data_IF_272628020036
#
_entry.id   IF_272628020036
#
_cell.length_a   1.000
_cell.length_b   1.000
_cell.length_c   1.000
_cell.angle_alpha   90.00
_cell.angle_beta   90.00
_cell.angle_gamma   90.00
#
_symmetry.space_group_name_H-M   'P 1'
#
loop_
_entity.id
_entity.type
_entity.pdbx_description
1 polymer ?
#
# COMPACT_ATOMS: atom_id res chain seq x y z
N UNK A 1 14.03 -4.88 18.68
CA UNK A 1 13.70 -3.42 17.92
C UNK A 1 13.22 -2.20 18.91
N UNK A 2 13.99 -0.99 18.97
CA UNK A 2 13.26 -0.14 19.34
C UNK A 2 11.74 0.53 19.69
N UNK A 3 10.98 0.78 20.31
CA UNK A 3 9.92 1.63 19.80
C UNK A 3 10.06 2.47 18.76
N UNK A 4 10.62 3.69 19.05
CA UNK A 4 10.48 4.72 17.96
C UNK A 4 11.06 4.08 16.77
N UNK A 5 11.96 3.32 16.37
CA UNK A 5 11.91 2.26 15.27
C UNK A 5 10.83 1.72 14.97
N UNK A 6 10.21 1.15 15.42
CA UNK A 6 8.79 0.36 14.75
C UNK A 6 8.04 1.44 14.61
N UNK A 7 7.58 2.53 15.37
CA UNK A 7 6.82 3.52 14.96
C UNK A 7 7.31 4.20 13.73
N UNK A 8 8.47 4.32 13.62
CA UNK A 8 9.53 4.98 12.56
C UNK A 8 9.12 4.19 10.61
N UNK A 9 8.73 2.59 11.20
CA UNK A 9 8.75 1.88 9.95
C UNK A 9 7.22 1.59 9.85
N UNK A 10 6.50 1.35 11.14
CA UNK A 10 5.43 1.31 11.05
C UNK A 10 4.65 3.11 9.71
N UNK A 11 5.20 4.15 10.28
CA UNK A 11 4.57 5.01 9.08
C UNK A 11 5.33 5.66 7.92
N UNK A 12 6.51 4.62 8.03
CA UNK A 12 6.77 4.67 6.73
C UNK A 12 6.15 3.83 5.54
N UNK A 13 5.46 2.49 6.03
CA UNK A 13 4.54 1.62 5.63
C UNK A 13 3.69 2.56 5.45
N UNK A 14 2.74 3.42 5.97
CA UNK A 14 1.53 4.20 6.10
C UNK A 14 1.32 4.79 4.91
N UNK A 15 2.69 5.91 5.00
CA UNK A 15 3.32 6.79 3.78
C UNK A 15 2.38 6.18 2.86
N UNK A 16 3.24 5.12 2.33
CA UNK A 16 2.65 4.22 0.84
C UNK A 16 1.74 4.05 0.93
N UNK A 17 0.86 3.52 1.99
CA UNK A 17 -0.67 3.11 1.69
C UNK A 17 -1.91 4.26 1.29
N UNK A 18 -0.93 5.69 1.75
CA UNK A 18 -1.98 6.62 1.49
C UNK A 18 -1.63 7.11 0.36
N UNK A 19 -0.55 6.78 -0.02
CA UNK A 19 0.29 7.27 -1.62
C UNK A 19 -0.93 6.13 -2.72
N UNK A 20 -0.47 4.79 -2.28
CA UNK A 20 -1.66 3.92 -3.06
C UNK A 20 -2.78 4.72 -2.81
N UNK A 21 -3.86 4.70 -1.89
CA UNK A 21 -4.71 4.97 -1.89
C UNK A 21 -5.28 6.33 -2.52
N UNK A 22 -4.68 7.27 -2.43
CA UNK A 22 -4.12 8.42 -3.61
C UNK A 22 -4.56 8.14 -5.03
N UNK A 23 -3.78 6.78 -5.47
CA UNK A 23 -3.77 6.98 -6.99
C UNK A 23 -5.18 6.16 -7.09
N UNK A 24 -5.44 4.88 -6.05
CA UNK A 24 -6.93 4.51 -7.00
C UNK A 24 -7.99 5.64 -6.52
N UNK A 25 -7.99 6.17 -5.81
CA UNK A 25 -9.36 7.35 -5.41
C UNK A 25 -10.14 7.55 -6.76
N UNK A 26 -9.33 7.78 -7.71
CA UNK A 26 -9.59 8.57 -9.75
C UNK A 26 -10.17 6.83 -10.03
N UNK A 27 -10.64 6.10 -9.66
CA UNK A 27 -10.99 4.83 -10.62
C UNK A 27 -12.48 5.45 -11.26
N UNK A 28 -13.27 6.20 -10.48
CA UNK A 28 -14.42 6.54 -11.78
C UNK A 28 -13.91 7.10 -13.41
N UNK A 29 -12.60 7.75 -13.21
CA UNK A 29 -12.48 8.27 -14.66
C UNK A 29 -11.55 6.90 -15.70
N UNK A 30 -11.53 5.62 -15.50
CA UNK A 30 -11.40 5.30 -16.26
C UNK A 30 -12.78 4.36 -16.88
N UNK A 31 -12.40 4.48 -18.74
CA UNK A 31 -13.63 3.71 -19.23
C UNK A 31 -13.70 2.37 -19.46
N UNK A 32 -12.67 1.85 -19.20
CA UNK A 32 -12.81 -0.23 -18.99
C UNK A 32 -13.75 -0.57 -17.77
N UNK A 33 -14.48 -1.24 -17.95
CA UNK A 33 -15.34 -1.27 -16.77
C UNK A 33 -15.18 -2.51 -15.82
N UNK A 34 -13.96 -3.58 -15.66
CA UNK A 34 -13.03 -4.41 -15.50
C UNK A 34 -12.32 -3.79 -14.70
N UNK A 35 -11.31 -2.81 -15.05
CA UNK A 35 -10.18 -1.68 -14.38
C UNK A 35 -11.30 -0.59 -13.06
N UNK A 36 -11.97 -0.22 -13.83
CA UNK A 36 -12.83 0.70 -12.73
C UNK A 36 -13.12 -0.22 -11.53
N UNK A 37 -13.93 -1.55 -11.70
CA UNK A 37 -14.16 -2.28 -10.93
C UNK A 37 -12.95 -2.79 -9.98
N UNK A 38 -11.97 -3.39 -10.46
CA UNK A 38 -11.09 -3.73 -9.86
C UNK A 38 -9.61 -2.67 -8.71
N UNK A 39 -10.25 -1.66 -9.76
CA UNK A 39 -9.10 -0.30 -9.34
C UNK A 39 -10.26 0.38 -7.71
N UNK A 40 -10.97 0.06 -7.99
CA UNK A 40 -12.50 0.76 -6.58
C UNK A 40 -12.34 -0.27 -5.73
N UNK A 41 -11.78 -1.76 -5.85
CA UNK A 41 -11.58 -3.13 -5.08
C UNK A 41 -10.58 -2.67 -4.14
N UNK A 42 -9.19 -2.29 -4.89
CA UNK A 42 -7.83 -1.96 -4.60
C UNK A 42 -7.74 -0.61 -3.84
N UNK A 43 -8.68 0.07 -3.99
CA UNK A 43 -8.81 1.34 -2.97
C UNK A 43 -9.46 0.63 -1.68
N UNK A 44 -10.42 -0.19 -1.78
CA UNK A 44 -11.43 -0.61 -0.44
C UNK A 44 -9.71 -1.61 0.26
N UNK A 45 -9.02 -2.04 -0.58
CA UNK A 45 -7.97 -2.80 0.00
C UNK A 45 -7.11 -1.86 0.76
N UNK A 46 -6.71 -0.60 0.33
CA UNK A 46 -5.56 0.29 0.57
C UNK A 46 -6.05 0.84 2.05
N UNK A 47 -7.67 0.59 2.23
CA UNK A 47 -8.42 2.12 3.22
C UNK A 47 -7.83 0.79 4.61
N UNK A 48 -8.42 -0.30 4.32
CA UNK A 48 -7.90 -1.47 5.16
C UNK A 48 -6.67 -1.89 5.67
N UNK A 49 -5.66 -1.55 4.65
CA UNK A 49 -4.55 -1.92 5.35
C UNK A 49 -4.10 -0.03 6.28
N UNK A 50 -4.50 0.80 5.45
CA UNK A 50 -4.10 1.87 6.58
C UNK A 50 -4.98 1.54 7.61
N UNK A 51 -5.88 1.11 8.16
CA UNK A 51 -6.85 1.25 9.37
C UNK A 51 -6.16 0.43 10.13
N UNK A 52 -5.39 -0.69 9.69
CA UNK A 52 -4.99 -1.89 10.68
C UNK A 52 -3.34 -1.39 10.83
N UNK A 53 -2.67 -0.56 10.33
CA UNK A 53 -0.89 0.20 10.35
C UNK A 53 -2.29 1.12 11.74
N UNK A 54 -2.77 2.20 11.62
CA UNK A 54 -2.91 2.83 12.37
C UNK A 54 -3.48 2.36 13.98
N UNK A 55 -4.21 1.29 13.63
CA UNK A 55 -4.62 0.30 15.18
C UNK A 55 -3.38 -0.10 15.89
N UNK A 56 -2.28 -0.33 15.00
CA UNK A 56 -0.94 -0.60 15.44
C UNK A 56 -0.30 0.52 16.15
N UNK A 57 -0.54 1.59 15.68
CA UNK A 57 0.13 2.73 16.22
C UNK A 57 -0.55 3.20 17.49
N UNK A 58 -1.76 3.44 16.97
CA UNK A 58 -2.36 3.41 18.22
C UNK A 58 -2.40 2.70 19.49
N UNK A 59 -2.08 1.25 19.45
CA UNK A 59 -1.96 0.03 20.36
C UNK A 59 -0.38 0.27 21.12
N UNK A 60 0.58 1.27 20.31
CA UNK A 60 2.22 1.61 20.98
C UNK A 60 1.83 2.80 21.61
N UNK A 61 0.81 3.39 21.65
CA UNK A 61 0.58 4.61 22.16
C UNK A 61 1.16 6.11 21.04
N UNK A 62 1.49 5.27 20.13
CA UNK A 62 1.87 6.64 19.27
C UNK A 62 0.40 7.06 18.49
N UNK A 63 0.52 8.43 17.32
CA UNK A 63 -0.01 8.73 16.63
C UNK A 63 0.38 8.60 15.41
N UNK A 64 -0.48 8.15 14.13
CA UNK A 64 0.17 8.85 12.81
C UNK A 64 0.82 10.15 12.52
N UNK A 65 1.96 9.69 11.97
CA UNK A 65 2.65 11.33 11.44
C UNK A 65 1.73 11.95 10.30
N UNK A 66 2.34 13.17 10.79
CA UNK A 66 1.07 14.16 9.72
C UNK A 66 1.83 14.41 8.44
N UNK A 67 3.33 13.51 8.38
CA UNK A 67 3.80 13.21 6.78
C UNK A 67 3.33 12.54 5.87
N UNK A 68 2.42 11.29 6.61
CA UNK A 68 1.49 10.75 5.33
C UNK A 68 0.84 11.27 4.72
N UNK A 69 -0.04 12.72 5.56
CA UNK A 69 -0.99 13.24 4.46
C UNK A 69 -0.07 13.40 3.12
N UNK A 70 1.05 13.81 2.72
CA UNK A 70 1.96 14.38 1.81
C UNK A 70 1.80 12.91 1.19
N UNK A 71 2.20 11.75 1.42
CA UNK A 71 1.81 9.89 0.41
C UNK A 71 0.63 10.36 -0.25
N UNK A 72 -0.68 10.88 0.29
CA UNK A 72 -2.18 10.39 0.07
C UNK A 72 -1.75 12.16 -1.69
N UNK A 73 -1.34 13.06 -0.81
CA UNK A 73 -1.06 14.22 -2.33
C UNK A 73 -0.47 13.64 -2.99
N UNK A 74 1.06 13.14 -2.73
CA UNK A 74 1.82 12.77 -3.88
C UNK A 74 0.85 11.54 -5.01
N UNK A 75 0.44 10.80 -4.11
CA UNK A 75 -0.53 9.62 -4.47
C UNK A 75 -1.24 9.96 -5.90
N UNK A 76 -2.31 11.26 -5.54
CA UNK A 76 -3.21 11.35 -6.33
C UNK A 76 -2.71 12.19 -7.44
N UNK A 77 -1.94 12.85 -7.18
CA UNK A 77 -0.86 13.74 -8.42
C UNK A 77 -0.60 12.69 -8.99
N UNK A 78 0.18 11.83 -8.81
CA UNK A 78 0.92 10.67 -9.59
C UNK A 78 -0.81 9.82 -10.24
N UNK A 79 -1.50 9.32 -9.82
CA UNK A 79 -2.92 9.22 -10.82
C UNK A 79 -3.34 9.79 -11.48
N UNK A 80 -3.77 11.40 -11.17
CA UNK A 80 -4.21 12.12 -12.28
C UNK A 80 -3.56 12.26 -13.31
N UNK A 81 -1.96 12.37 -13.32
CA UNK A 81 -1.06 12.33 -14.24
C UNK A 81 -0.83 11.04 -15.05
N UNK A 82 -0.52 9.68 -14.22
CA UNK A 82 -0.56 8.55 -15.08
C UNK A 82 -2.08 8.36 -16.39
N UNK A 83 -3.28 9.09 -15.37
CA UNK A 83 -4.37 8.71 -16.40
C UNK A 83 -4.72 9.79 -17.48
N UNK A 84 -3.42 10.53 -17.98
CA UNK A 84 -3.29 11.09 -18.78
C UNK A 84 -2.63 10.22 -20.31
N UNK A 85 -2.42 8.75 -19.59
CA UNK A 85 -1.62 7.88 -20.72
C UNK A 85 -2.88 6.89 -20.83
N UNK A 86 -1.89 5.80 -22.09
CA UNK A 86 -3.02 5.14 -22.45
C UNK A 86 -2.50 4.09 -21.28
N UNK A 87 -3.98 3.04 -21.25
CA UNK A 87 -4.26 1.49 -20.49
C UNK A 87 -3.17 1.09 -19.92
N UNK A 88 -2.32 0.29 -20.87
CA UNK A 88 -1.73 -0.43 -21.24
C UNK A 88 -0.30 0.47 -19.93
N UNK A 89 -0.03 1.58 -20.26
CA UNK A 89 1.05 2.20 -19.56
C UNK A 89 0.44 2.63 -17.94
N UNK A 90 -0.72 2.68 -17.91
CA UNK A 90 -1.23 2.64 -16.25
C UNK A 90 -1.30 1.63 -15.46
N UNK A 91 -1.61 0.10 -16.68
CA UNK A 91 -1.40 -1.14 -15.52
C UNK A 91 -0.20 -1.08 -14.66
N UNK A 92 0.87 -1.22 -15.85
CA UNK A 92 1.87 -1.40 -15.86
C UNK A 92 2.81 -0.53 -14.97
N UNK A 93 2.19 0.94 -14.51
CA UNK A 93 2.99 1.66 -13.64
C UNK A 93 2.15 1.46 -12.07
N UNK A 94 0.98 1.16 -12.13
CA UNK A 94 0.83 0.32 -11.09
C UNK A 94 1.24 -1.04 -10.94
N UNK A 95 1.56 -2.11 -11.44
CA UNK A 95 1.81 -2.97 -11.06
C UNK A 95 3.19 -2.79 -10.50
N UNK A 96 4.19 -1.91 -10.88
CA UNK A 96 5.68 -1.58 -10.72
C UNK A 96 5.37 -0.78 -9.23
N UNK A 97 4.43 0.17 -8.98
CA UNK A 97 3.94 0.24 -7.66
C UNK A 97 3.50 -0.68 -6.65
N UNK A 98 2.52 -1.36 -6.74
CA UNK A 98 2.14 -2.31 -5.99
C UNK A 98 3.48 -3.72 -5.65
N UNK A 99 4.79 -4.08 -6.63
CA UNK A 99 5.84 -4.34 -6.24
C UNK A 99 6.32 -3.85 -5.20
N UNK A 100 6.51 -2.52 -5.29
CA UNK A 100 7.30 -1.89 -4.49
C UNK A 100 6.85 -1.74 -2.79
N UNK A 101 5.55 -1.87 -3.06
CA UNK A 101 5.13 -2.03 -1.57
C UNK A 101 4.86 -3.16 -1.11
N UNK A 102 4.77 -4.53 -2.01
CA UNK A 102 5.27 -6.15 -1.68
C UNK A 102 6.18 -5.62 -1.03
N UNK A 103 7.77 -5.25 -1.52
CA UNK A 103 9.15 -5.38 -1.09
C UNK A 103 9.18 -4.44 0.18
N UNK A 104 8.30 -3.46 0.25
CA UNK A 104 8.53 -2.23 1.13
C UNK A 104 8.10 -3.93 2.46
N UNK A 105 6.62 -3.92 2.46
CA UNK A 105 6.42 -4.62 3.66
C UNK A 105 7.30 -6.05 3.94
N UNK A 106 7.52 -6.60 2.53
CA UNK A 106 8.62 -7.88 3.35
C UNK A 106 9.87 -7.21 4.02
N UNK A 107 10.89 -6.36 3.59
CA UNK A 107 11.60 -6.04 3.99
C UNK A 107 11.37 -5.02 5.89
N UNK A 108 9.94 -5.05 5.95
CA UNK A 108 9.77 -4.43 6.79
C UNK A 108 9.63 -5.76 8.43
N UNK A 109 8.42 -6.72 7.34
CA UNK A 109 8.63 -7.76 8.36
C UNK A 109 9.53 -8.68 8.68
N UNK A 110 10.35 -9.22 7.50
CA UNK A 110 11.72 -9.38 7.92
C UNK A 110 12.64 -9.01 8.98
N UNK A 111 12.50 -7.38 9.07
CA UNK A 111 13.46 -6.70 10.12
C UNK A 111 12.36 -6.75 11.34
N UNK A 112 11.13 -7.13 11.69
CA UNK A 112 10.34 -7.59 13.11
C UNK A 112 10.07 -8.66 13.35
N UNK A 113 10.70 -10.04 12.35
CA UNK A 113 10.64 -11.35 12.67
C UNK A 113 12.38 -11.83 13.10
N UNK A 114 13.18 -10.43 12.82
CA UNK A 114 14.44 -10.80 13.30
C UNK A 114 14.30 -10.67 14.73
N UNK A 115 13.49 -9.89 15.74
CA UNK A 115 13.44 -9.67 17.09
C UNK A 115 12.73 -10.53 17.55
N UNK A 116 13.38 -11.45 18.54
CA UNK A 116 12.55 -12.50 19.86
C UNK A 116 11.37 -11.78 20.24
N UNK A 117 11.28 -10.68 20.41
CA UNK A 117 9.73 -9.44 21.21
C UNK A 117 8.24 -10.53 20.67
N UNK A 118 7.82 -10.92 21.51
CA UNK A 118 6.37 -11.11 21.41
C UNK A 118 5.36 -10.37 20.49
N UNK A 119 5.67 -9.04 20.95
CA UNK A 119 5.23 -7.91 20.17
C UNK A 119 5.55 -7.33 18.77
N UNK A 120 6.60 -7.84 18.64
CA UNK A 120 7.18 -7.83 17.07
C UNK A 120 6.93 -8.43 16.48
N UNK A 121 6.66 -9.85 16.39
CA UNK A 121 6.29 -10.95 16.47
C UNK A 121 4.86 -11.01 15.34
N UNK A 122 3.96 -10.65 16.74
CA UNK A 122 2.30 -9.86 16.71
C UNK A 122 2.40 -9.35 15.49
N UNK A 123 3.04 -8.30 15.17
CA UNK A 123 2.93 -6.91 14.68
C UNK A 123 3.17 -7.74 12.50
N UNK A 124 4.22 -8.37 13.10
CA UNK A 124 4.63 -9.02 11.44
C UNK A 124 3.41 -9.55 11.22
N UNK A 125 3.07 -10.52 11.81
CA UNK A 125 1.84 -12.02 11.69
C UNK A 125 0.83 -10.81 11.05
N UNK A 126 0.43 -9.67 11.71
CA UNK A 126 -0.89 -8.72 11.89
C UNK A 126 -0.60 -8.42 9.73
N UNK A 127 0.72 -7.58 9.77
CA UNK A 127 0.76 -7.45 8.64
C UNK A 127 1.19 -8.10 7.36
N UNK A 128 1.56 -9.64 8.05
CA UNK A 128 1.78 -10.13 6.57
C UNK A 128 0.35 -10.20 5.72
N UNK A 129 -0.46 -10.27 6.13
CA UNK A 129 -2.19 -10.05 5.31
C UNK A 129 -1.47 -8.76 4.31
N UNK A 130 -1.55 -7.60 4.72
CA UNK A 130 -1.40 -6.72 3.68
C UNK A 130 -0.12 -7.08 2.83
N UNK A 131 0.78 -7.48 3.15
CA UNK A 131 2.09 -8.00 2.45
C UNK A 131 1.47 -8.68 1.13
N UNK A 132 0.58 -10.15 1.31
CA UNK A 132 -0.10 -10.94 0.53
C UNK A 132 -0.85 -10.11 -0.36
N UNK A 133 -1.90 -9.13 0.27
CA UNK A 133 -2.63 -8.51 -0.60
C UNK A 133 -1.67 -7.34 -1.66
N UNK A 134 -1.02 -7.10 -1.23
CA UNK A 134 -0.46 -6.18 -2.40
C UNK A 134 0.47 -6.70 -3.16
N UNK A 135 0.60 -8.29 -2.95
CA UNK A 135 1.19 -8.98 -4.20
C UNK A 135 0.13 -9.78 -5.23
N UNK A 136 -0.76 -10.15 -4.21
CA UNK A 136 -2.09 -10.80 -5.28
C UNK A 136 -3.25 -9.04 -5.80
N UNK A 137 -2.61 -7.99 -5.70
CA UNK A 137 -3.11 -6.87 -6.50
C UNK A 137 -2.04 -6.53 -7.50
N UNK A 138 -0.51 -7.21 -7.42
CA UNK A 138 0.41 -7.10 -8.72
C UNK A 138 0.53 -8.26 -9.05
N UNK A 139 0.35 -9.42 -9.01
CA UNK A 139 0.03 -10.45 -9.75
C UNK A 139 -0.99 -10.18 -10.55
N UNK A 140 -2.11 -9.67 -10.21
CA UNK A 140 -3.46 -9.54 -11.13
C UNK A 140 -3.42 -8.58 -11.83
N UNK A 141 -2.61 -7.36 -11.83
CA UNK A 141 -1.81 -6.20 -12.66
C UNK A 141 -1.09 -7.06 -13.56
N UNK A 142 -0.26 -7.91 -13.20
CA UNK A 142 0.75 -8.21 -14.25
C UNK A 142 0.36 -9.39 -15.42
N UNK A 143 -1.19 -9.99 -15.24
CA UNK A 143 -1.57 -10.83 -15.87
C UNK A 143 -2.53 -9.99 -16.28
N UNK A 144 -2.96 -9.05 -16.19
CA UNK A 144 -4.14 -8.03 -17.27
C UNK A 144 -3.29 -7.25 -18.21
N UNK A 145 -1.73 -6.56 -18.22
CA UNK A 145 -0.87 -6.43 -18.39
C UNK A 145 -0.55 -7.32 -20.06
N UNK A 146 -0.79 -8.67 -19.86
CA UNK A 146 -0.37 -9.83 -20.52
C UNK A 146 -2.11 -9.79 -21.90
N UNK A 147 -2.83 -8.78 -21.75
CA UNK A 147 -3.99 -8.77 -22.32
C UNK A 147 -3.47 -7.29 -23.35
N UNK A 148 -2.85 -6.65 -23.08
CA UNK A 148 -2.49 -5.64 -23.82
C UNK A 148 -0.48 -5.58 -25.20
#
# INVERSE_FOLDING_TARGET
MKEVELIKGINEILTLEHGHLGMYKNYLDYQEKEIKRTFRAFMEIEMAHINKLEIVLRNLGAQPSLLIEGGDIIGRMLGITINLTDIKTIVKTYSFIEEKSHIGYTKFINKLEQDDEKRTQFIAEFLASNMLEAKLMQLWLEDHLKTY
#
